data_IF_293470793824
#
_entry.id   IF_293470793824
#
_cell.length_a   1.000
_cell.length_b   1.000
_cell.length_c   1.000
_cell.angle_alpha   90.00
_cell.angle_beta   90.00
_cell.angle_gamma   90.00
#
_symmetry.space_group_name_H-M   'P 1'
#
loop_
_entity.id
_entity.type
_entity.pdbx_description
1 polymer ?
#
# COMPACT_ATOMS: atom_id res chain seq x y z
N UNK A 1 -45.75 53.52 -31.37
CA UNK A 1 -46.37 52.21 -32.22
C UNK A 1 -45.59 51.25 -32.07
N UNK A 2 -45.80 50.45 -31.58
CA UNK A 2 -45.08 48.86 -31.63
C UNK A 2 -45.38 48.00 -32.24
N UNK A 3 -44.50 47.64 -32.98
CA UNK A 3 -45.30 46.08 -34.26
C UNK A 3 -45.10 44.83 -33.09
N UNK A 4 -45.88 44.48 -32.77
CA UNK A 4 -46.75 43.14 -32.66
C UNK A 4 -46.44 41.80 -34.04
N UNK A 5 -44.89 41.06 -33.57
CA UNK A 5 -44.89 39.97 -34.21
C UNK A 5 -45.15 38.84 -33.42
N UNK A 6 -46.13 37.98 -34.13
CA UNK A 6 -46.49 36.86 -33.34
C UNK A 6 -45.62 35.80 -34.24
N UNK A 7 -45.22 34.89 -33.34
CA UNK A 7 -44.48 33.76 -33.20
C UNK A 7 -44.85 32.25 -33.27
N UNK A 8 -45.42 31.43 -34.06
CA UNK A 8 -46.94 30.43 -34.33
C UNK A 8 -45.46 29.10 -33.81
N UNK A 9 -46.16 28.60 -33.03
CA UNK A 9 -45.49 27.32 -31.87
C UNK A 9 -45.69 26.49 -33.09
N UNK A 10 -44.93 25.52 -33.91
CA UNK A 10 -44.99 24.06 -34.31
C UNK A 10 -44.43 23.24 -33.22
N UNK A 11 -45.50 22.12 -32.72
CA UNK A 11 -46.10 21.07 -32.25
C UNK A 11 -44.97 19.67 -32.58
N UNK A 12 -43.69 19.40 -32.44
CA UNK A 12 -43.32 18.43 -33.05
C UNK A 12 -43.44 17.08 -31.89
N UNK A 13 -44.27 16.37 -32.56
CA UNK A 13 -44.35 14.84 -31.55
C UNK A 13 -43.09 14.62 -31.36
N UNK A 14 -42.44 13.91 -30.76
CA UNK A 14 -41.65 13.11 -30.02
C UNK A 14 -41.78 11.68 -30.07
N UNK A 15 -41.84 10.89 -30.41
CA UNK A 15 -41.77 9.20 -30.64
C UNK A 15 -40.21 8.64 -29.80
N UNK A 16 -40.90 8.42 -28.63
CA UNK A 16 -39.72 8.07 -27.35
C UNK A 16 -39.51 6.18 -28.07
N UNK A 17 -38.75 6.31 -28.79
CA UNK A 17 -38.68 4.86 -28.97
C UNK A 17 -37.35 4.36 -27.45
N UNK A 18 -38.52 3.52 -26.82
CA UNK A 18 -38.12 2.46 -25.46
C UNK A 18 -37.13 1.36 -26.06
N UNK A 19 -35.53 1.65 -26.26
CA UNK A 19 -34.30 1.03 -26.29
C UNK A 19 -34.50 -0.30 -25.27
N UNK A 20 -35.05 -0.98 -24.56
CA UNK A 20 -34.92 -2.04 -23.57
C UNK A 20 -33.39 -2.61 -24.02
N UNK A 21 -32.35 -1.50 -23.54
CA UNK A 21 -31.38 -2.32 -22.99
C UNK A 21 -31.08 -3.48 -22.15
N UNK A 22 -30.52 -4.52 -22.44
CA UNK A 22 -30.44 -5.45 -21.42
C UNK A 22 -29.19 -5.13 -20.98
N UNK A 23 -29.12 -4.90 -19.73
CA UNK A 23 -28.01 -4.43 -18.93
C UNK A 23 -27.10 -5.46 -18.93
N UNK A 24 -26.61 -6.52 -19.60
CA UNK A 24 -25.48 -7.13 -18.90
C UNK A 24 -24.79 -6.73 -17.78
N UNK A 25 -25.12 -7.49 -17.09
CA UNK A 25 -24.13 -7.20 -15.60
C UNK A 25 -22.87 -7.88 -15.85
N UNK A 26 -22.50 -6.28 -16.09
CA UNK A 26 -20.87 -6.55 -16.07
C UNK A 26 -20.10 -7.47 -14.95
N UNK A 27 -19.29 -8.52 -15.33
CA UNK A 27 -18.83 -9.75 -15.01
C UNK A 27 -17.70 -8.95 -14.34
N UNK A 28 -17.92 -9.33 -12.82
CA UNK A 28 -16.78 -9.23 -11.60
C UNK A 28 -15.73 -9.47 -12.06
N UNK A 29 -14.47 -8.31 -12.44
CA UNK A 29 -13.14 -8.61 -12.13
C UNK A 29 -12.66 -9.55 -11.43
N UNK A 30 -11.56 -10.33 -12.27
CA UNK A 30 -10.92 -12.04 -11.84
C UNK A 30 -10.53 -11.57 -10.45
N UNK A 31 -10.56 -12.50 -9.56
CA UNK A 31 -9.40 -12.25 -7.97
C UNK A 31 -8.19 -12.46 -9.03
N UNK A 32 -7.27 -11.81 -7.83
CA UNK A 32 -5.89 -12.44 -7.75
C UNK A 32 -5.89 -13.53 -7.96
N UNK A 33 -4.63 -13.87 -8.95
CA UNK A 33 -4.05 -15.40 -9.30
C UNK A 33 -3.22 -16.02 -7.65
N UNK A 34 -3.71 -17.17 -7.93
CA UNK A 34 -3.21 -18.29 -6.68
C UNK A 34 -2.14 -17.96 -7.27
N UNK A 35 -1.08 -17.94 -5.79
CA UNK A 35 0.81 -17.96 -6.29
C UNK A 35 1.18 -19.30 -6.70
N UNK A 36 2.12 -19.66 -7.45
CA UNK A 36 2.74 -21.01 -7.38
C UNK A 36 3.67 -21.30 -6.09
N UNK A 37 4.06 -20.45 -5.24
CA UNK A 37 4.95 -20.54 -3.92
C UNK A 37 3.69 -20.10 -2.75
N UNK A 38 4.26 -21.07 -1.96
CA UNK A 38 3.72 -20.77 -0.42
C UNK A 38 5.18 -20.79 0.47
N UNK A 39 5.47 -19.21 0.47
CA UNK A 39 6.06 -18.85 1.65
C UNK A 39 5.78 -17.80 2.21
N UNK A 40 4.80 -17.22 1.80
CA UNK A 40 4.14 -15.60 2.59
C UNK A 40 2.67 -16.97 2.84
N UNK A 41 1.91 -16.43 4.28
CA UNK A 41 1.46 -16.95 4.97
C UNK A 41 0.25 -16.06 5.42
N UNK A 42 -0.65 -16.22 3.85
CA UNK A 42 -1.52 -15.58 3.80
C UNK A 42 -2.97 -15.55 4.78
N UNK A 43 -3.19 -16.22 5.17
CA UNK A 43 -3.99 -16.71 6.38
C UNK A 43 -3.80 -16.07 7.73
N UNK A 44 -2.43 -15.71 7.78
CA UNK A 44 -1.85 -14.91 9.07
C UNK A 44 -1.70 -13.73 8.83
N UNK A 45 -1.56 -13.18 7.33
CA UNK A 45 -1.49 -11.62 6.86
C UNK A 45 -3.06 -11.46 7.30
N UNK A 46 -4.19 -11.94 6.63
CA UNK A 46 -5.27 -11.67 6.83
C UNK A 46 -6.30 -11.25 8.32
N UNK A 47 -5.52 -12.85 9.32
CA UNK A 47 -5.25 -12.42 10.57
C UNK A 47 -5.00 -10.90 11.26
N UNK A 48 -3.74 -10.73 10.67
CA UNK A 48 -3.57 -9.57 11.20
C UNK A 48 -4.21 -8.14 10.52
N UNK A 49 -4.44 -8.49 9.67
CA UNK A 49 -5.49 -7.38 8.67
C UNK A 49 -6.39 -6.84 9.99
N UNK A 50 -7.48 -7.92 9.77
CA UNK A 50 -8.92 -8.05 10.86
C UNK A 50 -8.69 -7.47 12.21
N UNK A 51 -7.43 -8.14 12.79
CA UNK A 51 -7.41 -7.32 14.20
C UNK A 51 -7.21 -6.01 14.44
N UNK A 52 -6.62 -5.25 13.03
CA UNK A 52 -6.10 -3.86 13.21
C UNK A 52 -7.90 -3.32 12.77
N UNK A 53 -8.64 -3.56 12.27
CA UNK A 53 -10.30 -3.20 11.33
C UNK A 53 -10.89 -3.45 12.98
N UNK A 54 -10.66 -4.57 14.02
CA UNK A 54 -11.62 -4.64 15.13
C UNK A 54 -10.89 -3.58 16.25
N UNK A 55 -9.89 -3.03 16.21
CA UNK A 55 -9.31 -1.61 16.79
C UNK A 55 -10.63 -0.30 16.44
N UNK A 56 -11.09 -0.46 15.04
CA UNK A 56 -12.06 0.59 14.79
C UNK A 56 -10.69 1.70 13.84
N UNK A 57 -11.39 2.91 13.72
CA UNK A 57 -10.53 3.76 13.43
C UNK A 57 -9.64 4.55 14.39
N UNK A 58 -8.03 4.52 13.28
CA UNK A 58 -6.77 4.46 14.36
C UNK A 58 -5.82 5.79 13.69
N UNK A 59 -6.59 6.75 13.75
CA UNK A 59 -6.07 8.39 13.35
C UNK A 59 -4.52 8.75 13.91
N UNK A 60 -3.38 9.28 13.67
CA UNK A 60 -2.42 9.11 14.01
C UNK A 60 -2.33 9.73 15.26
N UNK A 61 -1.48 9.13 16.76
CA UNK A 61 -1.34 9.59 18.20
C UNK A 61 -2.92 9.23 18.73
N UNK A 62 -3.72 8.29 18.06
CA UNK A 62 -5.06 8.17 18.53
C UNK A 62 -4.82 7.09 20.10
N UNK A 63 -5.46 6.95 20.87
CA UNK A 63 -5.45 5.38 21.86
C UNK A 63 -5.39 4.01 20.83
N UNK A 64 -6.22 4.00 19.94
CA UNK A 64 -6.27 2.82 19.03
C UNK A 64 -5.01 2.62 18.05
N UNK A 65 -4.50 3.94 17.74
CA UNK A 65 -3.20 3.54 17.30
C UNK A 65 -2.03 3.64 17.86
N UNK A 66 -1.66 4.06 19.06
CA UNK A 66 -1.17 3.80 20.00
C UNK A 66 -1.24 2.24 20.62
N UNK A 67 -2.75 1.48 20.35
CA UNK A 67 -2.40 0.20 20.95
C UNK A 67 -1.88 -0.63 19.67
N UNK A 68 -2.00 -0.59 18.32
CA UNK A 68 -1.69 -0.85 17.32
C UNK A 68 -0.28 -1.04 17.72
N UNK A 69 0.38 0.08 18.03
CA UNK A 69 1.62 0.58 17.85
C UNK A 69 2.51 -0.25 18.48
N UNK A 70 1.87 -0.37 19.77
CA UNK A 70 2.76 -1.51 20.93
C UNK A 70 2.08 -2.95 20.15
N UNK A 71 1.16 -3.58 19.97
CA UNK A 71 1.15 -5.05 18.76
C UNK A 71 2.16 -4.81 17.43
N UNK A 72 2.16 -4.12 16.83
CA UNK A 72 3.44 -4.06 16.08
C UNK A 72 4.80 -4.11 16.91
N UNK A 73 4.66 -3.31 17.57
CA UNK A 73 6.31 -3.65 18.26
C UNK A 73 6.69 -5.25 18.63
N UNK A 74 5.83 -5.56 18.84
CA UNK A 74 6.02 -6.99 19.68
C UNK A 74 5.98 -7.87 18.90
N UNK A 75 5.60 -7.51 17.30
CA UNK A 75 5.50 -8.77 16.26
C UNK A 75 6.55 -8.85 15.48
N UNK A 76 7.46 -7.09 15.23
CA UNK A 76 8.22 -7.05 14.38
C UNK A 76 9.62 -7.65 15.30
N UNK A 77 10.79 -8.11 14.34
CA UNK A 77 11.98 -8.36 14.74
C UNK A 77 12.80 -7.57 15.20
N UNK A 78 13.16 -7.88 16.87
CA UNK A 78 13.77 -6.37 17.47
C UNK A 78 13.15 -5.26 17.20
N UNK A 79 11.57 -5.43 17.52
CA UNK A 79 10.89 -4.16 17.27
C UNK A 79 11.00 -3.35 18.63
N UNK A 80 11.37 -1.76 17.94
CA UNK A 80 11.35 -0.55 18.66
C UNK A 80 10.92 0.58 17.84
N UNK A 81 10.21 1.27 18.83
CA UNK A 81 9.75 2.79 18.55
C UNK A 81 11.18 3.76 18.19
N UNK A 82 10.37 4.73 17.26
CA UNK A 82 11.94 5.74 16.39
C UNK A 82 10.58 7.12 16.52
N UNK A 83 10.87 8.17 17.18
CA UNK A 83 10.15 9.48 17.44
C UNK A 83 9.57 10.08 15.98
N UNK A 84 8.24 10.78 15.63
CA UNK A 84 8.39 11.11 14.43
C UNK A 84 7.96 12.83 15.21
N UNK A 85 7.67 13.80 14.58
CA UNK A 85 7.23 15.01 15.27
C UNK A 85 5.84 15.25 15.62
N UNK A 86 5.76 15.61 16.68
CA UNK A 86 3.84 15.78 17.13
C UNK A 86 3.61 14.74 18.04
N UNK A 87 4.96 13.97 18.51
CA UNK A 87 4.01 12.73 19.84
C UNK A 87 3.85 12.00 18.60
N UNK A 88 4.28 11.62 17.89
CA UNK A 88 4.24 10.25 16.94
C UNK A 88 4.92 9.68 17.07
N UNK A 89 5.01 8.44 16.58
CA UNK A 89 5.99 6.79 16.66
C UNK A 89 6.45 6.16 15.49
N UNK A 90 7.41 5.95 14.77
CA UNK A 90 6.98 4.80 13.52
C UNK A 90 7.67 3.35 14.53
N UNK A 91 7.31 2.05 14.16
CA UNK A 91 7.64 0.86 14.61
C UNK A 91 8.61 0.63 13.75
N UNK A 92 9.88 -0.09 14.45
CA UNK A 92 10.69 -0.32 13.21
C UNK A 92 11.61 -1.61 13.66
N UNK A 93 11.76 -2.70 12.65
CA UNK A 93 12.15 -3.98 13.22
C UNK A 93 13.15 -4.06 11.73
N UNK A 94 13.95 -5.30 12.51
CA UNK A 94 15.28 -5.55 11.18
C UNK A 94 15.74 -7.10 11.11
N UNK A 95 15.90 -7.51 10.31
CA UNK A 95 16.89 -8.66 9.94
C UNK A 95 18.25 -8.09 9.90
N UNK A 96 18.72 -9.21 10.64
CA UNK A 96 20.41 -9.04 10.29
C UNK A 96 21.14 -8.80 8.73
N UNK A 97 22.15 -8.54 8.59
CA UNK A 97 22.68 -8.75 7.37
C UNK A 97 23.82 -7.50 7.12
N UNK A 98 24.77 -7.29 6.01
CA UNK A 98 25.29 -6.73 5.80
C UNK A 98 25.35 -5.37 4.92
N UNK A 99 26.30 -4.48 5.07
CA UNK A 99 25.47 -3.03 3.84
C UNK A 99 24.78 -2.14 4.44
N UNK A 100 24.07 -1.28 3.41
CA UNK A 100 22.98 -0.32 3.83
C UNK A 100 21.89 -1.70 3.25
N UNK A 101 20.42 -1.28 4.17
CA UNK A 101 19.48 -2.05 4.38
C UNK A 101 18.72 -2.12 3.30
N UNK A 102 17.76 -3.18 2.51
CA UNK A 102 16.70 -2.90 1.91
C UNK A 102 15.41 -2.02 3.27
N UNK A 103 14.90 -1.42 2.75
CA UNK A 103 13.86 -0.74 3.68
C UNK A 103 12.29 -1.67 3.20
N UNK A 104 11.34 -1.47 4.12
CA UNK A 104 10.46 -2.57 3.26
C UNK A 104 9.78 -1.80 4.49
N UNK A 105 8.14 -0.46 3.74
CA UNK A 105 7.36 0.14 4.81
C UNK A 105 6.11 0.18 4.39
N UNK A 106 5.26 -0.19 5.14
CA UNK A 106 3.32 0.82 5.51
C UNK A 106 2.88 1.64 6.31
N UNK A 107 2.35 2.31 6.21
CA UNK A 107 1.99 3.01 7.53
C UNK A 107 0.79 2.38 8.06
N UNK A 108 0.24 2.91 9.20
CA UNK A 108 -0.72 2.09 10.11
C UNK A 108 -1.58 3.03 10.82
N UNK A 109 -1.61 4.14 10.52
CA UNK A 109 -2.49 5.47 10.82
C UNK A 109 -3.74 4.96 10.06
N UNK A 110 -4.73 5.70 9.94
CA UNK A 110 -5.84 5.74 9.30
C UNK A 110 -6.44 7.41 9.25
N UNK A 111 -7.30 7.77 7.68
CA UNK A 111 -7.81 8.78 8.23
C UNK A 111 -8.77 9.29 9.23
N UNK A 112 -8.69 10.71 9.59
CA UNK A 112 -9.40 10.36 10.84
C UNK A 112 -10.97 11.24 10.21
N UNK A 113 -11.62 10.33 9.64
CA UNK A 113 -13.10 9.85 9.15
C UNK A 113 -13.78 9.12 10.42
N UNK A 114 -14.90 9.32 10.81
CA UNK A 114 -15.78 8.72 11.94
C UNK A 114 -16.35 7.58 11.20
N UNK A 115 -16.10 6.07 11.71
CA UNK A 115 -16.49 5.28 10.99
C UNK A 115 -15.32 4.89 9.75
N UNK A 116 -14.55 5.20 9.62
CA UNK A 116 -13.46 4.96 8.50
C UNK A 116 -12.43 4.02 9.33
N UNK A 117 -12.47 2.82 8.80
CA UNK A 117 -11.55 1.43 9.62
C UNK A 117 -10.41 0.73 9.05
N UNK A 118 -10.03 1.62 7.25
CA UNK A 118 -8.94 1.46 6.60
C UNK A 118 -8.52 0.21 6.30
N UNK A 119 -9.08 -0.71 5.84
CA UNK A 119 -8.95 -2.25 5.36
C UNK A 119 -7.83 -2.46 4.35
N UNK A 120 -7.90 -1.91 3.71
CA UNK A 120 -6.69 -1.03 2.80
C UNK A 120 -5.91 -0.72 2.94
N UNK A 121 -6.56 0.63 3.12
CA UNK A 121 -6.16 1.96 3.41
C UNK A 121 -5.17 1.61 5.00
N UNK A 122 -4.02 1.70 5.15
CA UNK A 122 -2.98 1.31 5.91
C UNK A 122 -3.41 -0.20 7.04
N UNK A 123 -4.57 -0.88 6.72
CA UNK A 123 -3.82 -2.17 7.64
C UNK A 123 -3.76 -3.01 6.78
N UNK A 124 -3.85 -3.40 4.85
CA UNK A 124 -3.64 -4.20 4.11
C UNK A 124 -2.13 -4.56 4.02
N UNK A 125 -1.46 -2.79 3.89
CA UNK A 125 -0.05 -2.83 3.76
C UNK A 125 0.50 -3.42 5.36
N UNK A 126 0.82 -2.51 5.97
CA UNK A 126 0.80 -3.02 7.28
C UNK A 126 1.09 -4.52 7.88
N UNK A 127 -0.39 -5.60 7.43
CA UNK A 127 -0.57 -6.72 7.46
C UNK A 127 0.48 -7.30 6.58
N UNK A 128 0.69 -7.06 5.39
CA UNK A 128 1.85 -7.72 4.16
C UNK A 128 3.29 -7.81 4.92
N UNK A 129 3.71 -6.31 5.28
CA UNK A 129 4.76 -6.06 5.57
C UNK A 129 5.26 -6.76 7.24
N UNK A 130 4.39 -6.90 8.50
CA UNK A 130 4.06 -7.95 9.22
C UNK A 130 4.85 -9.44 9.09
N UNK A 131 3.64 -9.95 7.83
CA UNK A 131 4.15 -11.62 7.14
C UNK A 131 5.75 -11.53 6.35
N UNK A 132 5.70 -10.86 5.67
CA UNK A 132 7.24 -10.37 4.83
C UNK A 132 8.45 -10.60 6.38
N UNK A 133 8.26 -9.87 7.02
CA UNK A 133 9.51 -10.20 8.07
C UNK A 133 9.17 -11.52 9.19
N UNK A 134 8.11 -12.21 8.90
CA UNK A 134 7.76 -13.47 9.41
C UNK A 134 8.40 -14.45 8.42
N UNK A 135 8.01 -14.36 7.33
CA UNK A 135 8.63 -15.14 6.18
C UNK A 135 10.07 -14.91 5.64
N UNK A 136 10.52 -14.19 5.73
CA UNK A 136 12.66 -13.71 5.61
C UNK A 136 13.12 -14.06 6.42
N UNK A 137 12.25 -14.12 7.96
CA UNK A 137 12.95 -14.72 9.05
C UNK A 137 12.85 -16.55 9.04
N UNK A 138 12.02 -17.16 9.23
CA UNK A 138 11.84 -18.47 8.47
C UNK A 138 12.55 -18.76 7.53
N UNK A 139 12.69 -18.02 6.61
CA UNK A 139 14.02 -18.62 5.46
C UNK A 139 15.11 -18.59 5.72
N UNK A 140 15.39 -17.67 6.74
CA UNK A 140 17.39 -17.86 6.93
C UNK A 140 18.06 -17.42 6.23
N UNK A 141 18.73 -17.84 6.18
CA UNK A 141 20.00 -17.38 5.12
C UNK A 141 21.59 -16.84 5.39
N UNK A 142 22.22 -17.02 4.70
CA UNK A 142 23.57 -17.11 4.77
C UNK A 142 24.38 -15.05 5.77
N UNK A 143 25.28 -15.50 6.44
CA UNK A 143 25.54 -14.11 6.59
C UNK A 143 26.22 -12.95 6.34
N UNK A 144 26.39 -13.19 4.81
CA UNK A 144 26.52 -12.57 3.79
C UNK A 144 25.37 -11.40 3.41
N UNK A 145 23.90 -12.46 3.36
CA UNK A 145 22.60 -11.26 3.39
C UNK A 145 22.55 -10.12 3.45
N UNK A 146 22.22 -8.96 2.48
CA UNK A 146 21.74 -7.58 3.08
C UNK A 146 20.89 -7.68 4.12
N UNK A 147 21.14 -6.40 4.90
CA UNK A 147 20.43 -6.56 6.01
C UNK A 147 18.72 -5.54 5.50
N UNK A 148 17.70 -6.19 6.29
CA UNK A 148 16.17 -5.65 6.11
C UNK A 148 15.65 -4.97 7.28
N UNK A 149 15.33 -3.42 7.05
CA UNK A 149 14.76 -2.58 7.66
C UNK A 149 13.21 -2.65 7.69
N UNK A 150 12.54 -3.19 8.72
CA UNK A 150 10.93 -3.03 8.27
C UNK A 150 10.83 -1.26 9.16
N UNK A 151 9.69 -0.65 8.55
CA UNK A 151 9.28 0.60 9.24
C UNK A 151 7.54 0.56 9.19
N UNK A 152 6.60 0.55 10.10
CA UNK A 152 5.23 1.02 10.06
C UNK A 152 5.92 2.06 10.70
N UNK A 153 4.86 3.07 9.40
CA UNK A 153 5.27 4.32 9.73
C UNK A 153 3.50 5.22 10.22
N UNK A 154 3.83 6.28 11.02
CA UNK A 154 2.77 7.09 11.76
C UNK A 154 2.25 7.97 11.28
N UNK A 155 1.42 8.67 10.76
CA UNK A 155 0.91 9.92 10.33
C UNK A 155 1.43 9.81 8.86
N UNK A 156 0.80 9.05 7.93
CA UNK A 156 1.28 9.00 6.79
C UNK A 156 -0.29 9.70 6.15
N UNK A 157 -1.28 9.89 6.57
CA UNK A 157 -2.70 10.11 6.62
C UNK A 157 -2.79 12.28 7.25
N UNK A 158 -3.13 12.83 6.73
CA UNK A 158 -3.19 14.61 6.80
C UNK A 158 -4.19 14.37 8.20
N UNK A 159 -3.80 15.10 9.23
CA UNK A 159 -4.86 15.57 10.23
C UNK A 159 -6.31 15.45 9.87
N UNK A 160 -6.92 15.32 10.23
CA UNK A 160 -8.95 15.69 10.00
C UNK A 160 -9.61 15.04 9.76
N UNK A 161 -10.54 15.11 9.31
CA UNK A 161 -11.40 15.01 8.38
C UNK A 161 -11.67 15.04 7.21
N UNK A 162 -10.77 16.52 6.63
CA UNK A 162 -11.09 16.93 5.63
C UNK A 162 -10.20 16.62 4.35
N UNK A 163 -10.46 16.97 3.45
CA UNK A 163 -10.00 16.86 1.86
C UNK A 163 -8.36 17.14 1.78
N UNK A 164 -7.66 16.35 1.44
CA UNK A 164 -5.98 15.95 1.20
C UNK A 164 -5.29 17.79 0.49
N UNK A 165 -5.99 18.79 0.32
CA UNK A 165 -5.97 19.73 -0.20
C UNK A 165 -4.62 20.01 0.48
N UNK A 166 -3.83 19.82 1.27
CA UNK A 166 -2.71 20.61 2.08
C UNK A 166 -1.85 19.45 2.32
N UNK A 167 -2.16 17.63 2.00
CA UNK A 167 -1.49 17.00 2.12
C UNK A 167 0.21 16.40 1.79
N UNK A 168 0.62 17.09 0.79
CA UNK A 168 1.99 17.51 0.58
C UNK A 168 2.70 18.35 2.03
N UNK A 169 2.23 19.15 2.41
CA UNK A 169 2.67 19.36 3.71
C UNK A 169 2.64 18.80 5.34
N UNK A 170 0.87 18.23 5.15
CA UNK A 170 0.69 17.82 6.50
C UNK A 170 0.86 16.26 6.66
N UNK A 171 0.75 15.57 5.58
CA UNK A 171 0.96 14.42 5.41
C UNK A 171 2.33 13.68 5.59
N UNK A 172 2.15 12.36 5.77
CA UNK A 172 3.71 11.63 5.21
C UNK A 172 4.89 11.84 6.52
N UNK A 173 4.17 12.37 7.72
CA UNK A 173 5.27 12.57 8.64
C UNK A 173 6.18 11.42 9.07
N UNK A 174 5.80 10.09 9.24
CA UNK A 174 6.39 9.10 9.50
C UNK A 174 7.77 8.68 8.20
N UNK A 175 7.56 8.51 7.23
CA UNK A 175 8.25 8.43 6.03
C UNK A 175 9.60 9.57 5.88
N UNK A 176 9.04 10.83 6.49
CA UNK A 176 9.80 12.22 6.47
C UNK A 176 11.11 12.35 7.15
N UNK A 177 10.19 11.75 8.65
CA UNK A 177 11.40 11.69 9.77
C UNK A 177 12.42 10.40 9.49
N UNK A 178 11.71 9.36 9.08
CA UNK A 178 12.29 8.29 8.97
C UNK A 178 13.60 8.39 7.80
N UNK A 179 13.01 8.96 6.37
CA UNK A 179 14.06 9.25 5.23
C UNK A 179 15.44 10.19 6.13
N UNK A 180 14.61 11.27 6.46
CA UNK A 180 15.67 12.19 7.00
C UNK A 180 16.82 11.68 7.90
N UNK A 181 16.15 10.59 8.99
CA UNK A 181 17.66 9.88 9.68
C UNK A 181 18.53 8.71 9.28
N UNK A 182 17.63 7.85 8.03
CA UNK A 182 18.01 6.66 7.54
C UNK A 182 18.73 6.56 6.00
N UNK A 183 18.48 7.78 4.79
CA UNK A 183 18.45 7.83 3.99
C UNK A 183 19.85 7.05 3.32
N UNK A 184 21.30 7.56 4.10
CA UNK A 184 21.92 7.25 3.86
C UNK A 184 22.51 6.02 3.93
N UNK A 185 21.85 5.09 4.25
CA UNK A 185 22.06 3.98 5.27
C UNK A 185 20.94 2.81 4.52
N UNK A 186 19.97 3.20 3.39
CA UNK A 186 19.11 2.51 2.79
C UNK A 186 19.85 2.17 1.43
N UNK A 187 19.44 0.67 0.88
CA UNK A 187 20.23 0.89 -0.32
C UNK A 187 18.69 0.97 -1.77
N UNK A 188 17.27 0.64 -1.15
CA UNK A 188 15.97 0.67 -1.70
C UNK A 188 14.94 0.20 -0.95
N UNK A 189 13.99 1.22 -0.66
CA UNK A 189 12.98 1.08 -0.27
C UNK A 189 11.69 0.75 -0.93
N UNK A 190 10.48 0.02 -0.40
CA UNK A 190 9.69 -0.74 -0.86
C UNK A 190 8.72 0.06 -0.03
N UNK A 191 7.55 0.83 -0.61
CA UNK A 191 5.97 1.10 0.49
C UNK A 191 5.17 0.15 -0.07
N UNK A 192 4.11 0.04 0.57
CA UNK A 192 2.83 -1.39 0.74
C UNK A 192 1.85 -0.57 0.98
N UNK A 193 1.23 0.34 0.30
CA UNK A 193 -0.22 0.80 0.65
C UNK A 193 -1.15 -0.10 -0.67
N UNK A 194 -2.36 0.00 -0.36
CA UNK A 194 -3.83 -0.28 -0.68
C UNK A 194 -3.50 -1.52 -1.90
N UNK A 195 -2.78 -2.63 -1.35
CA UNK A 195 -2.54 -3.98 -1.40
C UNK A 195 -3.22 -5.14 -1.07
N UNK A 196 -4.47 -4.69 -0.53
CA UNK A 196 -5.46 -5.72 -0.29
C UNK A 196 -6.83 -5.73 -1.03
N UNK A 197 -7.05 -4.98 -2.04
CA UNK A 197 -8.04 -4.53 -2.69
C UNK A 197 -8.90 -5.70 -3.41
N UNK A 198 -9.93 -6.33 -3.54
CA UNK A 198 -10.66 -7.57 -3.69
C UNK A 198 -10.16 -6.91 -5.40
N UNK A 199 -10.26 -6.68 -5.92
CA UNK A 199 -10.16 -6.26 -7.66
C UNK A 199 -8.71 -6.07 -8.11
N UNK A 200 -7.66 -6.36 -7.02
CA UNK A 200 -6.23 -5.68 -6.76
C UNK A 200 -5.37 -5.81 -8.58
N UNK A 201 -5.20 -4.09 -8.83
CA UNK A 201 -4.60 -4.49 -9.75
C UNK A 201 -3.26 -3.26 -9.86
N UNK A 202 -1.85 -3.06 -9.52
CA UNK A 202 -0.88 -2.75 -9.23
C UNK A 202 0.21 -1.93 -10.69
N UNK A 203 -0.51 -1.56 -11.00
CA UNK A 203 0.28 -0.54 -12.58
C UNK A 203 1.71 0.19 -11.61
N UNK A 204 2.76 0.11 -12.20
CA UNK A 204 3.69 1.31 -11.65
C UNK A 204 3.22 2.71 -11.44
N UNK A 205 3.33 3.08 -10.89
CA UNK A 205 2.77 4.75 -9.96
C UNK A 205 3.87 5.57 -11.13
N UNK A 206 4.01 6.78 -11.64
CA UNK A 206 5.28 7.35 -12.41
C UNK A 206 6.33 7.62 -11.84
N UNK A 207 5.85 8.22 -10.24
CA UNK A 207 7.22 8.49 -9.23
C UNK A 207 7.74 7.56 -8.61
N UNK A 208 7.19 6.25 -8.81
CA UNK A 208 8.14 4.83 -8.34
C UNK A 208 9.63 4.93 -9.62
N UNK A 209 10.48 4.04 -9.13
CA UNK A 209 11.82 3.59 -9.68
C UNK A 209 11.50 2.74 -10.83
N UNK A 210 11.63 2.91 -11.89
CA UNK A 210 11.26 1.59 -12.85
C UNK A 210 12.23 0.79 -12.81
N UNK A 211 13.52 1.02 -12.35
CA UNK A 211 14.53 -0.51 -12.98
C UNK A 211 14.36 -1.45 -11.18
N UNK A 212 13.71 -0.33 -10.04
CA UNK A 212 13.35 -1.81 -9.32
C UNK A 212 12.01 -2.06 -9.42
N UNK A 213 10.87 -1.38 -9.83
CA UNK A 213 9.86 -1.85 -10.54
C UNK A 213 9.74 -3.19 -11.49
N UNK A 214 10.70 -3.21 -12.35
CA UNK A 214 11.55 -4.16 -13.15
C UNK A 214 11.74 -5.07 -12.77
N UNK A 215 12.28 -5.43 -11.32
CA UNK A 215 12.55 -6.64 -10.87
C UNK A 215 11.40 -7.25 -9.61
N UNK A 216 10.74 -6.15 -9.38
CA UNK A 216 9.04 -6.81 -8.30
C UNK A 216 8.42 -8.04 -9.81
N UNK A 217 8.37 -6.95 -10.89
CA UNK A 217 7.78 -7.51 -12.09
C UNK A 217 8.21 -8.78 -12.59
N UNK A 218 9.58 -9.23 -12.72
CA UNK A 218 9.99 -9.88 -12.51
C UNK A 218 9.91 -11.28 -11.70
N UNK A 219 9.68 -10.71 -10.55
CA UNK A 219 9.98 -11.85 -9.22
C UNK A 219 8.08 -12.17 -9.29
N UNK A 220 7.19 -11.15 -9.66
CA UNK A 220 5.94 -12.09 -9.92
C UNK A 220 5.76 -12.87 -10.77
N UNK A 221 6.23 -12.93 -11.81
CA UNK A 221 6.29 -13.35 -12.96
C UNK A 221 6.45 -14.46 -12.62
N UNK A 222 7.75 -14.95 -11.64
CA UNK A 222 8.29 -15.90 -10.98
C UNK A 222 7.16 -16.86 -10.06
N UNK A 223 6.38 -16.38 -9.41
CA UNK A 223 5.52 -17.26 -8.73
C UNK A 223 4.36 -16.92 -9.38
N UNK A 224 3.54 -16.78 -11.12
CA UNK A 224 2.84 -16.81 -10.88
C UNK A 224 1.35 -15.72 -11.21
N UNK A 225 1.93 -14.69 -10.58
CA UNK A 225 1.28 -13.71 -9.91
C UNK A 225 1.13 -12.41 -10.72
N UNK A 226 2.02 -12.25 -12.25
CA UNK A 226 2.62 -11.29 -13.04
C UNK A 226 1.38 -10.45 -13.69
N UNK A 227 0.45 -11.25 -13.45
CA UNK A 227 -0.87 -10.03 -14.19
C UNK A 227 -1.34 -9.10 -13.02
N UNK A 228 -1.13 -9.15 -11.94
CA UNK A 228 -1.43 -8.34 -10.53
C UNK A 228 -0.44 -6.79 -10.67
N UNK A 229 0.87 -7.11 -11.49
CA UNK A 229 1.48 -5.70 -11.96
C UNK A 229 1.42 -5.87 -13.13
N UNK A 230 0.57 -5.20 -14.10
CA UNK A 230 0.55 -4.37 -15.32
C UNK A 230 1.81 -3.86 -15.93
N UNK A 231 1.98 -4.00 -17.20
CA UNK A 231 3.23 -3.29 -17.61
C UNK A 231 2.52 -1.59 -18.33
N UNK A 232 1.73 -1.32 -17.64
CA UNK A 232 1.07 0.20 -17.73
C UNK A 232 1.66 1.13 -16.84
N UNK A 233 2.00 2.40 -16.80
CA UNK A 233 2.10 3.16 -15.83
C UNK A 233 0.66 4.55 -15.52
N UNK A 234 0.58 4.46 -14.49
CA UNK A 234 -0.33 4.86 -14.09
C UNK A 234 0.48 6.49 -13.44
N UNK A 235 -0.39 7.78 -13.23
CA UNK A 235 -0.51 9.00 -12.23
C UNK A 235 0.69 8.98 -11.46
N UNK A 236 1.54 9.96 -11.27
CA UNK A 236 2.42 9.99 -9.93
C UNK A 236 1.56 9.84 -9.01
N UNK A 237 1.77 9.40 -7.38
CA UNK A 237 1.16 9.82 -6.25
C UNK A 237 2.56 9.87 -5.12
N UNK A 238 1.79 11.40 -4.59
CA UNK A 238 2.61 11.71 -3.39
C UNK A 238 2.17 10.16 -2.10
N UNK A 239 3.37 9.94 -1.88
CA UNK A 239 3.02 8.70 -0.75
C UNK A 239 4.59 8.88 -0.14
N UNK A 240 4.99 7.81 0.60
CA UNK A 240 5.37 7.91 1.87
C UNK A 240 6.81 6.75 0.98
N UNK A 241 7.02 6.79 0.00
CA UNK A 241 8.20 6.40 -1.22
C UNK A 241 8.82 7.46 -1.36
N UNK A 242 7.98 8.57 -1.53
CA UNK A 242 8.89 10.00 -2.31
C UNK A 242 9.40 10.75 -0.96
N UNK A 243 9.71 10.42 0.13
CA UNK A 243 10.79 11.06 1.27
C UNK A 243 12.26 10.58 1.02
N UNK A 244 12.11 9.15 0.50
CA UNK A 244 13.24 8.33 0.03
C UNK A 244 14.28 8.86 -1.33
N UNK A 245 12.89 8.65 -2.41
CA UNK A 245 13.66 9.24 -3.73
C UNK A 245 13.89 10.56 -3.36
N UNK A 246 13.47 11.71 -2.51
CA UNK A 246 13.85 12.86 -2.88
C UNK A 246 15.59 12.65 -2.21
N UNK A 247 16.06 11.97 -1.51
CA UNK A 247 17.37 11.88 -0.95
C UNK A 247 18.02 10.76 -1.39
N UNK A 248 17.74 10.47 -3.24
CA UNK A 248 18.45 9.70 -3.91
C UNK A 248 18.25 8.51 -3.96
N UNK A 249 17.43 7.71 -2.84
CA UNK A 249 17.12 6.29 -2.83
C UNK A 249 16.37 5.48 -3.63
N UNK A 250 16.52 4.61 -4.41
CA UNK A 250 15.82 4.21 -5.31
C UNK A 250 14.18 3.59 -4.35
N UNK A 251 13.18 4.46 -4.98
CA UNK A 251 11.82 3.76 -4.26
C UNK A 251 10.74 3.21 -4.82
N UNK A 252 10.21 2.41 -4.48
CA UNK A 252 8.83 2.00 -5.04
C UNK A 252 7.65 2.07 -4.04
N UNK A 253 6.61 2.44 -4.87
CA UNK A 253 5.01 2.20 -3.61
C UNK A 253 4.32 0.91 -4.65
N UNK A 254 3.56 0.22 -4.20
CA UNK A 254 3.00 -0.41 -4.57
C UNK A 254 1.72 0.20 -3.94
N UNK A 255 0.99 0.69 -5.12
CA UNK A 255 -0.66 1.24 -4.64
C UNK A 255 -1.63 1.10 -5.86
N UNK A 256 -2.66 0.37 -5.25
CA UNK A 256 -4.04 0.18 -6.41
C UNK A 256 -4.58 1.64 -5.75
N UNK A 257 -4.13 2.86 -6.25
CA UNK A 257 -5.05 3.72 -6.15
C UNK A 257 -6.36 4.05 -7.12
N UNK A 258 -6.67 3.06 -7.87
CA UNK A 258 -7.99 2.57 -8.98
C UNK A 258 -9.56 2.07 -7.61
N UNK A 259 -9.11 2.39 -6.73
CA UNK A 259 -9.77 2.12 -5.09
C UNK A 259 -11.12 2.89 -4.81
N UNK A 260 -12.21 2.37 -5.61
CA UNK A 260 -13.52 3.09 -5.19
C UNK A 260 -13.69 3.36 -3.32
N UNK A 261 -13.62 2.72 -2.67
CA UNK A 261 -14.11 2.77 -1.09
C UNK A 261 -13.00 3.88 -0.63
N UNK A 262 -11.73 4.16 -1.38
CA UNK A 262 -10.84 5.20 -1.00
C UNK A 262 -11.36 6.42 0.03
N UNK A 263 -11.33 6.24 1.43
CA UNK A 263 -11.29 7.64 2.49
C UNK A 263 -13.15 7.91 2.22
N UNK A 264 -13.81 6.47 2.35
CA UNK A 264 -14.70 5.99 2.74
C UNK A 264 -15.19 5.08 3.74
N UNK A 265 -16.52 4.68 4.57
CA UNK A 265 -16.47 4.10 5.28
C UNK A 265 -16.78 2.09 4.64
N UNK A 266 -16.71 2.67 3.62
CA UNK A 266 -16.63 1.52 2.51
C UNK A 266 -15.53 0.73 2.40
N UNK A 267 -14.48 1.43 3.02
CA UNK A 267 -12.75 0.77 3.34
C UNK A 267 -13.06 -0.38 4.37
N UNK A 268 -13.67 -1.45 4.49
CA UNK A 268 -13.99 -2.22 5.49
C UNK A 268 -13.46 -3.68 4.75
N UNK A 269 -13.81 -4.59 5.80
CA UNK A 269 -13.81 -6.33 5.18
C UNK A 269 -13.95 -6.74 3.93
N UNK A 270 -15.04 -6.37 3.69
CA UNK A 270 -15.56 -7.01 2.02
C UNK A 270 -15.12 -6.23 0.97
N UNK A 271 -14.45 -5.14 0.86
CA UNK A 271 -13.68 -4.40 0.13
C UNK A 271 -12.21 -5.35 0.24
N UNK A 272 -12.14 -5.73 1.00
CA UNK A 272 -10.26 -6.58 0.64
C UNK A 272 -10.16 -7.76 0.60
N UNK A 273 -9.38 -8.74 0.05
CA UNK A 273 -8.83 -10.41 -0.25
C UNK A 273 -7.33 -10.55 0.14
N UNK A 274 -7.80 -12.10 0.94
CA UNK A 274 -6.53 -12.45 1.47
C UNK A 274 -6.13 -13.12 0.21
N UNK A 275 -6.29 -12.97 -1.02
CA UNK A 275 -6.05 -13.65 -2.00
C UNK A 275 -5.16 -12.19 -2.75
N UNK A 276 -5.19 -11.25 -2.61
CA UNK A 276 -4.55 -9.90 -2.87
C UNK A 276 -3.34 -10.28 -2.08
N UNK A 277 -3.60 -10.24 -0.52
CA UNK A 277 -2.18 -10.20 0.46
C UNK A 277 -1.37 -11.33 -0.31
N UNK A 278 -1.96 -12.29 -0.75
CA UNK A 278 -1.20 -13.65 -1.21
C UNK A 278 -0.12 -13.46 -1.89
N UNK A 279 -1.15 -12.89 -3.27
CA UNK A 279 -0.24 -12.53 -4.76
C UNK A 279 0.72 -11.63 -4.69
N UNK A 280 0.45 -10.36 -3.61
CA UNK A 280 1.20 -9.19 -3.21
C UNK A 280 2.33 -9.93 -2.01
N UNK A 281 2.04 -10.80 -0.90
CA UNK A 281 3.56 -11.20 -0.50
C UNK A 281 4.26 -12.29 -0.54
N UNK A 282 3.92 -13.16 -1.54
CA UNK A 282 4.72 -14.16 -2.40
C UNK A 282 5.35 -12.87 -3.55
N UNK A 283 5.13 -12.62 -4.18
CA UNK A 283 5.79 -11.45 -5.12
C UNK A 283 6.83 -10.42 -4.19
N UNK A 284 6.68 -10.22 -3.31
CA UNK A 284 7.88 -9.24 -2.47
C UNK A 284 8.82 -10.26 -1.89
N UNK A 285 8.15 -11.77 -1.18
CA UNK A 285 8.87 -12.96 -0.97
C UNK A 285 10.15 -13.31 -1.80
N UNK A 286 9.58 -13.04 -2.50
CA UNK A 286 10.50 -13.78 -4.09
C UNK A 286 11.74 -12.51 -4.62
N UNK A 287 11.37 -11.16 -4.44
CA UNK A 287 12.25 -10.39 -4.71
C UNK A 287 12.82 -10.00 -3.71
N UNK A 288 12.79 -9.85 -2.65
CA UNK A 288 13.30 -9.29 -1.64
C UNK A 288 14.50 -10.41 -0.85
N UNK A 289 14.25 -12.00 -1.37
CA UNK A 289 15.21 -13.15 -1.05
C UNK A 289 16.26 -12.58 -2.53
N UNK A 290 16.04 -12.40 -3.28
CA UNK A 290 16.98 -12.30 -4.77
C UNK A 290 17.72 -10.98 -3.91
N UNK A 291 17.22 -9.63 -3.72
CA UNK A 291 17.80 -8.30 -3.45
C UNK A 291 19.03 -8.63 -2.45
N UNK A 292 18.31 -9.44 -0.64
CA UNK A 292 18.90 -10.04 0.15
C UNK A 292 20.26 -10.60 -0.41
N UNK A 293 20.29 -11.46 -1.18
CA UNK A 293 21.67 -12.24 -2.08
C UNK A 293 22.52 -11.33 -2.16
N UNK A 294 22.22 -9.90 -2.63
CA UNK A 294 23.52 -9.32 -3.54
C UNK A 294 24.91 -9.05 -3.15
N UNK A 295 25.03 -8.64 -2.09
CA UNK A 295 25.95 -8.89 -0.96
C UNK A 295 26.65 -10.28 -0.22
N UNK A 296 26.04 -11.43 -1.75
CA UNK A 296 27.02 -12.49 -1.49
C UNK A 296 27.70 -12.80 -2.58
N UNK A 297 29.13 -13.52 -2.28
CA UNK A 297 30.01 -13.76 -3.39
C UNK A 297 29.11 -14.72 -4.14
N UNK A 298 29.14 -14.65 -5.35
CA UNK A 298 28.84 -15.81 -6.93
C UNK A 298 26.96 -15.22 -6.77
N UNK A 299 26.76 -14.21 -6.06
CA UNK A 299 25.03 -13.81 -6.37
C UNK A 299 24.46 -13.22 -7.51
#
# INVERSE_FOLDING_TARGET
>A
MPIRTRIAAACAALAAVLTAGCGGAGAAPPAAPVPTADRFDAGRAWADLRMQVALGPRPAGSPASRTLAERLRRALPGGRFEPVPGGLRNVVGALPGRGKAILVAAHYDTKDIPGFVGANDGAGGTATVLELARALRRAGGPACQRRVRFVMLDGEESPGPGDDGDFARTGLRGSRADAARTAGRIHRAIVVDFVADADLSLPREALSDPALWAQLRAAAARVGVGRVFPARVAPGVLDDHLPYRQRGVPAIDLIDFDYPPWHTVGDDLDAVSPRSLDAVGEALVAMLRVMRRETCPGA
#
